data_IF_977515988695
#
_entry.id   IF_977515988695
#
_cell.length_a   1.000
_cell.length_b   1.000
_cell.length_c   1.000
_cell.angle_alpha   90.00
_cell.angle_beta   90.00
_cell.angle_gamma   90.00
#
_symmetry.space_group_name_H-M   'P 1'
#
loop_
_entity.id
_entity.type
_entity.pdbx_description
1 polymer ?
#
# COMPACT_ATOMS: atom_id res chain seq x y z
N UNK A 1 7.95 -21.06 -4.88
CA UNK A 1 7.39 -20.08 -3.34
C UNK A 1 8.02 -19.51 -2.29
N UNK A 2 8.54 -18.32 -2.35
CA UNK A 2 8.96 -17.34 -1.44
C UNK A 2 9.03 -15.91 -2.00
N UNK A 3 7.36 -15.53 -1.82
CA UNK A 3 6.85 -14.15 -1.46
C UNK A 3 6.78 -13.78 -0.36
N UNK A 4 8.06 -13.57 0.07
CA UNK A 4 8.48 -12.71 1.66
C UNK A 4 7.81 -11.28 1.63
N UNK A 5 8.43 -10.26 3.24
CA UNK A 5 8.75 -9.46 2.86
C UNK A 5 9.76 -8.45 1.90
N UNK A 6 9.42 -8.00 1.01
CA UNK A 6 10.41 -7.58 -0.35
C UNK A 6 10.38 -6.20 0.10
N UNK A 7 11.66 -5.54 0.11
CA UNK A 7 11.83 -4.07 0.63
C UNK A 7 12.42 -3.94 -0.77
N UNK A 8 11.32 -2.91 -1.56
CA UNK A 8 11.66 -2.30 -2.69
C UNK A 8 10.45 -0.53 -2.30
N UNK A 9 11.06 0.17 -3.74
CA UNK A 9 10.97 1.80 -3.40
C UNK A 9 9.38 1.96 -4.09
N UNK A 10 8.47 1.13 -4.45
CA UNK A 10 7.67 1.08 -5.19
C UNK A 10 6.69 -0.21 -4.62
N UNK A 11 5.78 -0.03 -4.24
CA UNK A 11 4.86 -0.71 -3.97
C UNK A 11 3.60 -0.80 -5.11
N UNK A 12 3.85 -2.20 -5.76
CA UNK A 12 3.32 -2.57 -7.51
C UNK A 12 3.01 -3.42 -7.19
N UNK A 13 1.99 -4.13 -6.25
CA UNK A 13 1.22 -5.16 -6.16
C UNK A 13 -0.02 -5.21 -5.09
N UNK A 14 -1.24 -5.65 -5.29
CA UNK A 14 -1.82 -5.52 -3.81
C UNK A 14 -2.38 -7.51 -3.49
N UNK A 15 -2.32 -7.30 -2.22
CA UNK A 15 -3.22 -9.10 -2.29
C UNK A 15 -4.74 -8.60 -2.12
N UNK A 16 -4.79 -9.86 -3.05
CA UNK A 16 -6.57 -9.90 -3.34
C UNK A 16 -6.73 -11.22 -2.29
N UNK A 17 -7.68 -11.05 -1.41
CA UNK A 17 -8.06 -12.57 -0.98
C UNK A 17 -9.80 -12.07 -1.98
N UNK A 18 -10.36 -13.52 -2.57
CA UNK A 18 -11.43 -14.15 -3.08
C UNK A 18 -11.96 -15.44 -2.13
N UNK A 19 -13.34 -15.52 -1.96
CA UNK A 19 -13.52 -16.52 -1.49
C UNK A 19 -13.99 -17.33 -2.91
N UNK A 20 -13.68 -18.53 -3.37
CA UNK A 20 -14.22 -19.29 -4.33
C UNK A 20 -14.44 -20.76 -3.96
N UNK A 21 -15.25 -21.24 -4.79
CA UNK A 21 -15.97 -23.09 -4.15
C UNK A 21 -14.78 -23.66 -4.33
N UNK A 22 -14.63 -24.75 -3.55
CA UNK A 22 -13.62 -25.85 -3.84
C UNK A 22 -13.70 -26.44 -4.79
N UNK A 23 -14.86 -26.80 -5.33
CA UNK A 23 -15.29 -27.40 -6.64
C UNK A 23 -15.94 -26.62 -7.20
N UNK A 24 -15.37 -26.20 -8.82
CA UNK A 24 -16.62 -25.42 -9.38
C UNK A 24 -17.83 -26.58 -10.07
N UNK A 25 -18.57 -25.45 -9.60
CA UNK A 25 -20.13 -26.24 -9.81
C UNK A 25 -20.98 -27.12 -8.68
N UNK A 26 -19.90 -27.06 -7.44
CA UNK A 26 -20.54 -28.01 -6.41
C UNK A 26 -20.54 -26.90 -5.08
N UNK A 27 -21.41 -26.03 -4.81
CA UNK A 27 -21.26 -25.18 -4.09
C UNK A 27 -21.46 -25.73 -2.27
N UNK A 28 -21.73 -26.70 -2.41
CA UNK A 28 -22.49 -27.48 -0.92
C UNK A 28 -20.68 -28.17 -0.73
N UNK A 29 -20.04 -28.25 -1.25
CA UNK A 29 -18.53 -28.42 -0.27
C UNK A 29 -17.89 -27.47 0.11
N UNK A 30 -18.15 -26.22 0.39
CA UNK A 30 -18.07 -25.11 1.08
C UNK A 30 -16.92 -23.89 -0.08
N UNK A 31 -16.16 -23.26 0.10
CA UNK A 31 -15.52 -22.42 -0.19
C UNK A 31 -14.21 -22.19 0.53
N UNK A 32 -13.28 -21.91 -0.04
CA UNK A 32 -11.82 -21.57 0.09
C UNK A 32 -11.16 -20.28 -0.39
N UNK A 33 -10.57 -19.44 0.66
CA UNK A 33 -10.21 -18.19 0.70
C UNK A 33 -8.90 -18.44 -0.54
N UNK A 34 -8.76 -18.20 -1.63
CA UNK A 34 -7.79 -17.57 -2.56
C UNK A 34 -7.28 -16.58 -2.81
N UNK A 35 -5.54 -16.45 -2.28
CA UNK A 35 -4.87 -15.25 -2.01
C UNK A 35 -4.78 -15.04 -3.72
N UNK A 36 -4.36 -13.90 -4.54
CA UNK A 36 -3.81 -13.66 -5.79
C UNK A 36 -3.31 -12.38 -5.30
N UNK A 37 -2.39 -12.12 -5.95
CA UNK A 37 -1.37 -11.15 -6.25
C UNK A 37 -1.74 -10.19 -7.19
N UNK A 38 -2.24 -8.88 -7.65
CA UNK A 38 -2.66 -8.30 -8.29
C UNK A 38 -1.80 -7.01 -8.62
N UNK A 39 -0.87 -7.12 -10.28
CA UNK A 39 -0.17 -6.05 -10.15
C UNK A 39 -0.63 -4.65 -10.80
N UNK A 40 -0.27 -3.82 -9.57
CA UNK A 40 -0.89 -2.71 -9.67
C UNK A 40 -0.05 -1.86 -8.65
N UNK A 41 0.24 -0.58 -9.74
CA UNK A 41 0.93 0.64 -8.74
C UNK A 41 -0.22 1.04 -7.62
N UNK A 42 0.90 1.37 -6.58
CA UNK A 42 -0.17 1.71 -4.96
C UNK A 42 0.63 3.17 -4.47
N UNK A 43 1.94 2.65 -4.44
CA UNK A 43 2.46 3.70 -4.00
C UNK A 43 3.38 3.80 -4.34
N UNK A 44 4.88 4.34 -4.06
CA UNK A 44 6.15 5.23 -4.71
C UNK A 44 6.71 5.60 -3.21
N UNK A 45 8.28 5.39 -3.25
CA UNK A 45 8.80 6.88 -2.33
C UNK A 45 8.78 7.86 -2.36
N UNK A 46 8.06 8.34 -3.50
CA UNK A 46 7.71 9.55 -4.14
C UNK A 46 6.69 10.24 -2.82
N UNK A 47 5.89 9.28 -2.75
CA UNK A 47 4.57 9.63 -1.34
C UNK A 47 5.25 10.18 -0.61
N UNK A 48 5.96 9.39 0.53
CA UNK A 48 6.39 10.03 1.95
C UNK A 48 7.64 11.06 1.90
N UNK A 49 7.87 11.00 0.22
CA UNK A 49 9.27 11.91 0.02
C UNK A 49 8.81 13.66 0.01
N UNK A 50 7.47 13.71 -0.46
CA UNK A 50 6.47 14.82 -0.98
C UNK A 50 6.11 15.37 0.40
N UNK A 51 5.38 14.49 1.32
CA UNK A 51 4.85 14.32 2.58
C UNK A 51 6.09 15.45 3.21
N UNK A 52 7.20 14.56 3.76
CA UNK A 52 8.28 15.06 4.32
C UNK A 52 8.31 16.75 3.52
N UNK A 53 8.71 16.80 2.55
CA UNK A 53 8.96 18.22 2.17
C UNK A 53 8.25 19.35 2.47
N UNK A 54 6.62 18.61 2.15
CA UNK A 54 5.62 19.74 2.49
C UNK A 54 5.42 20.29 3.91
N UNK A 55 5.84 19.26 5.00
CA UNK A 55 5.98 19.10 6.30
C UNK A 55 6.89 20.22 6.93
N UNK A 56 8.15 20.01 6.37
CA UNK A 56 9.54 20.92 6.40
C UNK A 56 9.06 22.25 6.07
N UNK A 57 8.41 22.50 5.11
CA UNK A 57 8.01 23.80 4.78
C UNK A 57 7.42 24.63 5.61
N UNK A 58 6.17 23.85 6.23
CA UNK A 58 5.27 24.38 6.65
C UNK A 58 5.75 24.55 8.04
N UNK A 59 6.95 24.00 8.47
CA UNK A 59 7.63 23.68 9.68
C UNK A 59 8.62 25.14 9.73
N UNK A 60 8.71 25.42 8.43
CA UNK A 60 9.92 26.71 7.95
C UNK A 60 9.21 28.04 8.27
N UNK A 61 7.86 28.22 7.40
CA UNK A 61 6.99 29.14 7.61
C UNK A 61 7.09 29.24 9.04
N UNK A 62 6.52 28.77 9.96
CA UNK A 62 5.89 28.72 11.24
C UNK A 62 7.14 28.83 11.94
N UNK A 63 8.17 28.85 11.81
CA UNK A 63 9.21 29.32 12.68
C UNK A 63 9.76 30.47 12.42
N UNK A 64 9.73 30.73 11.30
CA UNK A 64 9.99 32.42 10.69
C UNK A 64 8.69 33.20 11.08
N UNK A 65 7.48 33.07 10.74
CA UNK A 65 6.48 33.51 11.53
C UNK A 65 6.79 34.11 12.98
N UNK A 66 6.79 33.38 13.89
CA UNK A 66 7.08 33.17 15.09
C UNK A 66 8.54 34.12 15.65
N UNK A 67 9.50 34.11 14.99
CA UNK A 67 11.27 34.86 15.33
C UNK A 67 10.29 36.46 14.76
N UNK A 68 9.68 36.51 13.76
CA UNK A 68 9.07 38.11 13.44
C UNK A 68 8.24 38.56 14.24
N UNK A 69 7.15 38.01 15.22
CA UNK A 69 6.59 38.48 16.15
C UNK A 69 7.56 39.08 17.63
#
# INVERSE_FOLDING_TARGET
MKDGARVAFWLTSIEERKEVPIVEGMPELGTQTQVTWKEQFVSGIETPLIGTLLATIAFLITRWRINLK
#
